data_IF_519747148260
#
_entry.id   IF_519747148260
#
_cell.length_a   1.000
_cell.length_b   1.000
_cell.length_c   1.000
_cell.angle_alpha   90.00
_cell.angle_beta   90.00
_cell.angle_gamma   90.00
#
_symmetry.space_group_name_H-M   'P 1'
#
loop_
_entity.id
_entity.type
_entity.pdbx_description
1 polymer ?
#
# COMPACT_ATOMS: atom_id res chain seq x y z
N UNK A 1 -21.50 -2.93 -8.13
CA UNK A 1 -22.02 -1.45 -7.59
C UNK A 1 -21.80 -1.76 -5.97
N UNK A 2 -21.34 -0.71 -5.10
CA UNK A 2 -21.24 -0.66 -4.06
C UNK A 2 -22.51 -1.16 -2.82
N UNK A 3 -23.30 -1.34 -3.64
CA UNK A 3 -24.47 -1.94 -2.90
C UNK A 3 -24.42 -3.60 -2.76
N UNK A 4 -24.18 -4.20 -4.30
CA UNK A 4 -23.86 -5.41 -4.32
C UNK A 4 -22.59 -5.95 -3.70
N UNK A 5 -21.49 -5.31 -3.49
CA UNK A 5 -20.07 -5.54 -2.81
C UNK A 5 -20.60 -5.65 -1.56
N UNK A 6 -21.62 -4.81 -0.92
CA UNK A 6 -21.65 -4.58 0.59
C UNK A 6 -22.56 -5.94 0.52
N UNK A 7 -23.74 -6.84 -0.29
CA UNK A 7 -24.07 -7.64 0.02
C UNK A 7 -23.60 -9.16 -0.15
N UNK A 8 -22.86 -8.78 -0.73
CA UNK A 8 -21.61 -10.48 -1.02
C UNK A 8 -20.42 -10.31 0.03
N UNK A 9 -20.11 -9.33 0.41
CA UNK A 9 -18.69 -9.32 1.61
C UNK A 9 -19.31 -8.90 3.08
N UNK A 10 -20.62 -9.00 3.28
CA UNK A 10 -21.41 -8.51 4.50
C UNK A 10 -21.06 -7.65 5.06
N UNK A 11 -20.52 -6.41 4.04
CA UNK A 11 -19.75 -5.49 4.59
C UNK A 11 -20.88 -3.96 4.72
N UNK A 12 -20.81 -2.64 5.67
CA UNK A 12 -21.33 -1.93 5.31
C UNK A 12 -21.09 -1.11 4.21
N UNK A 13 -22.44 -0.40 3.23
CA UNK A 13 -22.31 0.32 2.42
C UNK A 13 -21.50 1.43 2.20
N UNK A 14 -21.96 2.63 3.77
CA UNK A 14 -21.22 3.01 3.58
C UNK A 14 -19.20 2.90 3.73
N UNK A 15 -18.87 2.53 4.60
CA UNK A 15 -17.42 1.93 4.50
C UNK A 15 -17.11 1.16 3.07
N UNK A 16 -17.92 0.27 1.84
CA UNK A 16 -17.58 -0.11 0.92
C UNK A 16 -17.16 1.75 0.23
N UNK A 17 -18.69 2.49 -0.11
CA UNK A 17 -18.05 3.42 -0.65
C UNK A 17 -17.35 4.46 -0.08
N UNK A 18 -16.50 4.55 1.33
CA UNK A 18 -15.44 5.34 1.33
C UNK A 18 -14.48 4.49 0.80
N UNK A 19 -13.80 3.30 0.57
CA UNK A 19 -12.93 2.40 0.64
C UNK A 19 -12.74 2.74 -1.32
N UNK A 20 -14.17 2.63 -1.90
CA UNK A 20 -14.04 2.66 -3.34
C UNK A 20 -13.61 4.33 -3.60
N UNK A 21 -14.01 5.65 -2.95
CA UNK A 21 -13.93 6.53 -3.26
C UNK A 21 -11.84 7.10 -3.00
N UNK A 22 -11.45 6.14 -1.95
CA UNK A 22 -10.59 6.40 -1.61
C UNK A 22 -9.75 5.84 -3.17
N UNK A 23 -9.80 4.82 -3.81
CA UNK A 23 -8.96 3.95 -4.89
C UNK A 23 -9.69 4.83 -6.05
N UNK A 24 -10.47 5.89 -6.37
CA UNK A 24 -10.71 6.56 -7.00
C UNK A 24 -9.83 7.96 -6.89
N UNK A 25 -9.89 8.45 -5.50
CA UNK A 25 -8.48 9.46 -5.23
C UNK A 25 -6.85 9.07 -5.88
N UNK A 26 -6.74 7.99 -5.21
CA UNK A 26 -5.43 7.40 -5.97
C UNK A 26 -4.83 7.24 -7.61
N UNK A 27 -6.00 7.50 -8.25
CA UNK A 27 -6.43 6.58 -9.57
C UNK A 27 -5.97 5.35 -9.80
N UNK A 28 -6.25 4.52 -9.05
CA UNK A 28 -6.17 2.88 -9.18
C UNK A 28 -7.91 2.60 -9.74
N UNK A 29 -9.00 3.42 -9.64
CA UNK A 29 -10.07 2.80 -10.00
C UNK A 29 -10.37 5.00 -10.88
N UNK A 30 -11.29 4.13 -11.78
CA UNK A 30 -12.01 5.90 -12.28
C UNK A 30 -13.40 5.13 -12.80
N UNK A 31 -14.62 6.33 -12.81
CA UNK A 31 -15.46 6.13 -13.17
C UNK A 31 -15.65 6.38 -14.22
N UNK A 32 -16.72 5.41 -15.34
CA UNK A 32 -16.89 5.99 -16.80
C UNK A 32 -18.92 6.44 -16.08
N UNK A 33 -19.22 7.65 -16.10
CA UNK A 33 -20.35 7.78 -16.12
C UNK A 33 -21.57 7.50 -17.44
N UNK A 34 -22.16 6.75 -16.34
CA UNK A 34 -23.38 6.00 -17.10
C UNK A 34 -23.16 4.38 -17.25
N UNK A 35 -21.85 4.11 -16.94
CA UNK A 35 -21.47 2.72 -17.49
C UNK A 35 -20.72 1.63 -16.25
N UNK A 36 -20.07 2.67 -15.59
CA UNK A 36 -19.90 2.29 -14.11
C UNK A 36 -18.20 2.36 -13.64
N UNK A 37 -17.37 1.59 -12.78
CA UNK A 37 -16.41 1.75 -12.26
C UNK A 37 -15.35 0.86 -12.71
N UNK A 38 -14.33 1.25 -13.25
CA UNK A 38 -12.90 0.46 -14.10
C UNK A 38 -11.71 0.54 -13.54
N UNK A 39 -10.95 -0.46 -13.05
CA UNK A 39 -9.48 -0.49 -12.91
C UNK A 39 -8.74 0.34 -13.79
N UNK A 40 -8.02 1.09 -13.41
CA UNK A 40 -6.77 2.14 -13.99
C UNK A 40 -5.92 1.05 -14.77
N UNK A 41 -5.55 2.08 -16.18
CA UNK A 41 -4.18 0.89 -16.67
C UNK A 41 -2.79 1.27 -15.98
N UNK A 42 -2.60 1.95 -15.22
CA UNK A 42 -1.08 1.98 -14.07
C UNK A 42 -1.85 0.83 -13.21
N UNK A 43 -3.00 0.72 -12.51
CA UNK A 43 -3.01 0.93 -11.10
C UNK A 43 -1.88 0.07 -10.29
N UNK A 44 -1.28 -0.88 -10.91
CA UNK A 44 -0.59 -1.86 -10.48
C UNK A 44 0.82 -0.94 -10.02
N UNK A 45 1.42 -0.55 -11.11
CA UNK A 45 2.38 0.40 -10.71
C UNK A 45 2.05 1.72 -9.35
N UNK A 46 1.14 2.11 -9.22
CA UNK A 46 0.35 3.17 -8.35
C UNK A 46 0.33 2.14 -6.99
N UNK A 47 -0.13 1.10 -7.29
CA UNK A 47 -0.39 0.26 -5.74
C UNK A 47 1.04 -0.27 -5.15
N UNK A 48 1.96 -0.49 -6.09
CA UNK A 48 3.28 -1.30 -6.21
C UNK A 48 4.15 0.27 -5.24
N UNK A 49 4.04 1.10 -5.74
CA UNK A 49 4.39 2.49 -5.34
C UNK A 49 4.17 3.08 -3.73
N UNK A 50 2.72 2.84 -3.92
CA UNK A 50 2.50 2.80 -2.72
C UNK A 50 2.92 2.06 -1.77
N UNK A 51 2.76 1.05 -1.66
CA UNK A 51 3.76 -0.06 -0.83
C UNK A 51 4.99 0.05 -0.61
N UNK A 52 5.65 0.73 -1.68
CA UNK A 52 7.37 0.54 -1.70
C UNK A 52 7.71 2.20 -0.45
N UNK A 53 6.53 3.37 -0.26
CA UNK A 53 6.35 4.04 0.29
C UNK A 53 6.08 3.88 1.15
N UNK A 54 5.13 2.92 1.61
CA UNK A 54 5.05 2.59 3.15
C UNK A 54 6.04 1.68 3.62
N UNK A 55 6.55 0.89 2.90
CA UNK A 55 7.58 0.22 3.06
C UNK A 55 9.02 1.32 4.05
N UNK A 56 9.76 2.16 3.22
CA UNK A 56 10.08 3.00 3.53
C UNK A 56 9.61 3.83 4.96
N UNK A 57 8.55 4.55 5.12
CA UNK A 57 7.63 4.92 5.95
C UNK A 57 8.03 4.16 7.39
N UNK A 58 7.68 3.46 7.35
CA UNK A 58 7.22 2.24 8.52
C UNK A 58 8.62 1.41 8.67
N UNK A 59 8.64 0.34 8.00
CA UNK A 59 9.70 -0.76 7.79
C UNK A 59 10.92 -0.71 8.06
N UNK A 60 11.68 0.75 7.32
CA UNK A 60 12.60 1.31 7.11
C UNK A 60 12.87 1.71 8.26
N UNK A 61 12.07 2.77 8.50
CA UNK A 61 12.26 3.99 9.89
C UNK A 61 12.20 2.62 11.37
N UNK A 62 11.10 1.64 11.11
CA UNK A 62 11.47 0.80 12.44
C UNK A 62 13.39 0.40 12.54
N UNK A 63 13.50 -0.21 11.33
CA UNK A 63 14.45 -1.08 11.18
C UNK A 63 15.95 0.17 11.82
N UNK A 64 16.22 1.39 11.29
CA UNK A 64 17.24 2.21 11.66
C UNK A 64 16.57 2.56 13.71
N UNK A 65 15.28 2.73 14.32
CA UNK A 65 15.27 2.86 15.07
C UNK A 65 15.77 2.10 16.13
N UNK A 66 15.05 0.85 16.02
CA UNK A 66 15.73 -0.55 16.88
C UNK A 66 17.55 -0.53 16.51
N UNK A 67 18.19 -0.39 15.24
CA UNK A 67 19.79 -0.55 15.20
C UNK A 67 20.50 0.47 16.04
N UNK A 68 19.77 2.16 16.07
CA UNK A 68 19.81 2.78 17.43
C UNK A 68 20.17 2.72 18.60
N UNK A 69 19.15 1.60 19.19
CA UNK A 69 19.01 1.35 20.16
C UNK A 69 20.18 0.38 20.69
N UNK A 70 20.56 -0.77 19.38
CA UNK A 70 21.21 -1.34 19.80
C UNK A 70 22.91 -1.24 19.70
N UNK A 71 23.31 0.40 19.19
CA UNK A 71 24.38 0.58 19.04
C UNK A 71 24.68 0.49 17.84
N UNK A 72 24.15 -0.03 16.48
CA UNK A 72 24.63 -0.41 15.27
C UNK A 72 24.49 0.99 14.43
N UNK A 73 25.76 1.06 13.68
CA UNK A 73 25.89 2.30 13.07
C UNK A 73 25.29 2.55 11.08
N UNK A 74 24.58 3.06 11.17
CA UNK A 74 24.69 3.10 9.63
C UNK A 74 25.09 1.94 8.68
N UNK A 75 26.89 2.38 8.92
CA UNK A 75 27.43 1.65 8.31
C UNK A 75 27.79 0.04 8.21
N UNK A 76 27.72 -0.57 9.65
CA UNK A 76 26.94 -1.68 10.14
C UNK A 76 26.20 -1.90 10.14
N UNK A 77 25.02 -2.02 9.58
CA UNK A 77 23.84 -1.83 9.40
C UNK A 77 23.74 -2.24 7.82
N UNK A 78 24.24 -1.47 6.75
CA UNK A 78 24.39 -2.01 5.39
C UNK A 78 25.64 -3.06 5.43
N UNK A 79 26.16 -3.65 6.24
CA UNK A 79 27.20 -4.47 6.33
C UNK A 79 26.55 -5.40 6.34
N UNK A 80 25.89 -5.78 7.36
CA UNK A 80 25.09 -6.86 7.70
C UNK A 80 23.76 -6.99 6.50
N UNK A 81 23.32 -6.06 5.95
CA UNK A 81 22.44 -6.25 4.92
C UNK A 81 22.81 -7.01 3.72
N UNK A 82 24.17 -6.47 3.15
CA UNK A 82 25.21 -6.95 2.47
C UNK A 82 25.18 -8.18 2.81
N UNK A 83 25.31 -9.12 3.74
CA UNK A 83 26.31 -9.96 3.85
C UNK A 83 25.09 -10.92 4.19
N UNK A 84 24.07 -10.66 4.16
CA UNK A 84 22.74 -11.57 4.33
C UNK A 84 22.53 -12.24 2.92
N UNK A 85 22.39 -13.55 3.11
CA UNK A 85 22.24 -14.41 2.01
C UNK A 85 20.71 -14.35 1.31
N UNK A 86 20.51 -13.92 0.24
CA UNK A 86 18.90 -14.17 -0.37
C UNK A 86 18.70 -15.12 -0.76
N UNK A 87 17.17 -15.55 -0.68
CA UNK A 87 16.47 -17.01 -0.68
C UNK A 87 16.02 -16.63 -2.46
#
# INVERSE_FOLDING_TARGET
STTELSKFYKINPATVLKGVNILVDKEILFKKRGIGMFVSKGAKEIIKNGRKENFKEVYLKDLISEAKKLGITKKELLDMISDLKEE
#
